data_IF_712856511892
#
_entry.id   IF_712856511892
#
_cell.length_a   1.000
_cell.length_b   1.000
_cell.length_c   1.000
_cell.angle_alpha   90.00
_cell.angle_beta   90.00
_cell.angle_gamma   90.00
#
_symmetry.space_group_name_H-M   'P 1'
#
loop_
_entity.id
_entity.type
_entity.pdbx_description
1 polymer ?
#
# COMPACT_ATOMS: atom_id res chain seq x y z
N UNK A 1 42.18 16.53 62.00
CA UNK A 1 42.40 16.11 60.45
C UNK A 1 41.40 14.89 60.03
N UNK A 2 40.51 14.73 59.52
CA UNK A 2 39.91 15.82 58.96
C UNK A 2 38.93 14.87 57.92
N UNK A 3 37.31 14.79 57.39
CA UNK A 3 36.46 14.42 56.38
C UNK A 3 36.22 12.83 56.26
N UNK A 4 35.27 12.69 56.17
CA UNK A 4 34.60 11.07 55.58
C UNK A 4 33.92 12.39 54.39
N UNK A 5 33.63 11.42 53.44
CA UNK A 5 32.05 10.61 53.10
C UNK A 5 32.21 9.64 52.10
N UNK A 6 31.32 8.64 52.28
CA UNK A 6 30.75 7.71 51.30
C UNK A 6 30.29 7.90 50.31
N UNK A 7 29.97 6.81 49.57
CA UNK A 7 29.31 6.78 48.21
C UNK A 7 30.26 6.89 47.36
N UNK A 8 30.18 6.32 46.01
CA UNK A 8 29.02 5.05 45.47
C UNK A 8 29.42 4.63 44.75
N UNK A 9 28.61 3.30 44.77
CA UNK A 9 29.03 2.24 43.38
C UNK A 9 28.70 2.68 41.99
N UNK A 10 29.61 1.97 40.95
CA UNK A 10 29.59 2.44 39.78
C UNK A 10 28.43 2.22 39.22
N UNK A 11 27.98 2.93 39.66
CA UNK A 11 26.66 3.25 38.56
C UNK A 11 26.23 2.91 36.99
N UNK A 12 25.72 2.25 36.35
CA UNK A 12 25.47 1.82 35.15
C UNK A 12 25.17 3.40 34.63
N UNK A 13 26.31 4.30 34.07
CA UNK A 13 26.11 5.33 33.29
C UNK A 13 25.72 4.88 32.14
N UNK A 14 24.21 5.06 31.57
CA UNK A 14 23.86 4.69 30.13
C UNK A 14 25.12 5.57 29.06
N UNK A 15 25.64 4.87 28.17
CA UNK A 15 25.38 5.22 26.92
C UNK A 15 24.06 5.32 26.13
N UNK A 16 23.37 5.70 25.93
CA UNK A 16 22.11 6.26 25.06
C UNK A 16 22.54 6.84 23.87
N UNK A 17 22.99 5.41 23.06
CA UNK A 17 23.58 5.96 22.01
C UNK A 17 22.65 6.56 21.29
N UNK A 18 23.14 7.34 20.28
CA UNK A 18 22.40 8.81 19.55
C UNK A 18 21.86 7.44 18.36
N UNK A 19 20.46 8.43 19.08
CA UNK A 19 19.74 7.48 17.84
C UNK A 19 19.97 7.79 15.98
N UNK A 20 20.20 6.51 15.52
CA UNK A 20 20.89 7.10 14.11
C UNK A 20 19.75 6.98 13.28
N UNK A 21 19.70 7.13 11.92
CA UNK A 21 19.08 7.48 10.61
C UNK A 21 18.33 5.53 10.80
N UNK A 22 19.35 4.76 11.03
CA UNK A 22 18.82 3.14 10.76
C UNK A 22 18.02 3.14 11.94
N UNK A 23 18.30 3.65 12.76
CA UNK A 23 17.11 3.12 13.71
C UNK A 23 15.68 4.35 13.72
N UNK A 24 15.91 4.81 13.60
CA UNK A 24 14.39 5.72 13.43
C UNK A 24 13.77 5.32 11.94
N UNK A 25 14.32 4.83 11.07
CA UNK A 25 14.01 4.38 9.87
C UNK A 25 13.02 2.80 10.06
N UNK A 26 13.96 2.22 11.23
CA UNK A 26 13.22 0.56 11.62
C UNK A 26 12.29 0.75 12.49
N UNK A 27 11.99 1.82 13.04
CA UNK A 27 10.79 2.56 13.73
C UNK A 27 9.85 2.70 13.40
N UNK A 28 10.07 3.04 12.29
CA UNK A 28 9.09 3.82 11.49
C UNK A 28 8.80 2.74 10.43
N UNK A 29 9.65 2.09 9.93
CA UNK A 29 8.92 0.56 9.22
C UNK A 29 8.10 -0.41 10.56
N UNK A 30 9.00 -0.72 11.60
CA UNK A 30 8.09 -1.86 12.51
C UNK A 30 6.70 -1.18 13.05
N UNK A 31 6.47 0.24 13.35
CA UNK A 31 5.19 0.66 13.74
C UNK A 31 4.15 1.56 12.82
N UNK A 32 4.60 2.18 12.07
CA UNK A 32 3.57 3.05 11.38
C UNK A 32 3.17 2.16 9.52
N UNK A 33 4.58 1.92 9.07
CA UNK A 33 4.31 1.17 7.74
C UNK A 33 3.50 -0.09 7.85
N UNK A 34 3.42 -0.73 9.82
CA UNK A 34 2.26 -1.71 9.37
C UNK A 34 0.86 -1.40 9.65
N UNK A 35 0.35 -0.01 9.52
CA UNK A 35 -0.89 0.71 9.59
C UNK A 35 -1.27 1.21 8.32
N UNK A 36 -0.49 0.70 7.24
CA UNK A 36 -1.28 0.87 5.71
C UNK A 36 -2.43 0.50 5.79
N UNK A 37 -3.63 1.18 5.21
CA UNK A 37 -5.00 1.11 5.25
C UNK A 37 -4.88 -0.97 3.95
N UNK A 38 -6.07 -1.55 4.65
CA UNK A 38 -5.49 -3.32 3.92
C UNK A 38 -5.98 -3.20 2.56
N UNK A 39 -5.28 -3.82 1.65
CA UNK A 39 -5.98 -3.96 0.13
C UNK A 39 -7.12 -4.31 0.12
N UNK A 40 -8.30 -4.33 -0.26
CA UNK A 40 -9.94 -4.34 -0.08
C UNK A 40 -10.43 -4.30 -1.48
N UNK A 41 -9.77 -4.96 -2.66
CA UNK A 41 -10.28 -4.74 -3.83
C UNK A 41 -11.02 -5.15 -4.74
N UNK A 42 -11.87 -4.83 -5.45
CA UNK A 42 -13.12 -5.27 -6.03
C UNK A 42 -13.35 -5.05 -7.59
N UNK A 43 -14.13 -5.58 -8.12
CA UNK A 43 -14.44 -5.49 -9.76
C UNK A 43 -16.06 -5.01 -10.07
N UNK A 44 -16.61 -4.86 -10.51
CA UNK A 44 -17.67 -4.56 -11.60
C UNK A 44 -17.49 -4.55 -12.94
N UNK A 45 -18.56 -5.78 -13.21
CA UNK A 45 -20.10 -6.71 -12.33
C UNK A 45 -18.45 -7.64 -11.47
N UNK A 46 -18.73 -8.11 -10.10
CA UNK A 46 -18.41 -9.07 -9.99
C UNK A 46 -18.10 -10.53 -9.72
N UNK A 47 -17.09 -11.15 -10.18
CA UNK A 47 -16.96 -12.42 -10.73
C UNK A 47 -17.44 -12.97 -11.90
N UNK A 48 -18.21 -12.56 -12.89
CA UNK A 48 -18.27 -13.07 -14.23
C UNK A 48 -18.63 -11.30 -15.31
N UNK A 49 -18.33 -12.09 -16.25
CA UNK A 49 -18.54 -10.67 -17.29
C UNK A 49 -18.58 -11.27 -18.66
N UNK A 50 -19.34 -10.63 -19.63
CA UNK A 50 -19.48 -11.02 -20.89
C UNK A 50 -17.62 -10.60 -21.82
N UNK A 51 -17.24 -10.66 -23.67
CA UNK A 51 -16.13 -10.67 -23.60
C UNK A 51 -16.34 -9.22 -24.50
N UNK A 52 -17.79 -9.19 -24.45
CA UNK A 52 -18.28 -7.47 -24.76
C UNK A 52 -18.07 -6.58 -23.91
N UNK A 53 -17.91 -6.66 -22.18
CA UNK A 53 -18.03 -6.03 -21.42
C UNK A 53 -17.24 -6.01 -20.94
N UNK A 54 -15.96 -4.60 -20.22
CA UNK A 54 -15.04 -4.62 -19.80
C UNK A 54 -15.20 -4.38 -18.40
N UNK A 55 -14.46 -5.03 -17.62
CA UNK A 55 -14.20 -4.98 -16.58
C UNK A 55 -14.25 -3.82 -15.43
N UNK A 56 -14.77 -2.94 -14.33
CA UNK A 56 -13.96 -1.60 -13.72
C UNK A 56 -13.41 -2.63 -12.74
N UNK A 57 -12.06 -1.84 -12.20
CA UNK A 57 -11.52 -2.62 -10.69
C UNK A 57 -11.34 -1.35 -9.35
N UNK A 58 -11.08 -1.31 -8.76
CA UNK A 58 -10.54 -0.53 -7.77
C UNK A 58 -9.93 -1.51 -6.63
N UNK A 59 -9.06 -0.65 -5.99
CA UNK A 59 -8.01 -0.85 -4.71
C UNK A 59 -8.54 -1.31 -3.45
N UNK A 60 -9.55 -0.44 -3.39
CA UNK A 60 -10.25 0.16 -1.87
C UNK A 60 -9.28 1.00 -0.59
N UNK A 61 -8.10 0.80 -1.28
CA UNK A 61 -7.39 1.56 -0.48
C UNK A 61 -6.85 3.25 -0.35
N UNK A 62 -7.05 4.18 -0.13
CA UNK A 62 -6.51 5.78 -0.59
C UNK A 62 -5.12 6.03 -1.53
N UNK A 63 -4.67 6.88 -2.19
CA UNK A 63 -3.46 7.79 -2.79
C UNK A 63 -2.66 8.21 -1.59
N UNK A 64 -2.93 8.19 -0.62
CA UNK A 64 -2.35 8.72 0.22
C UNK A 64 -2.39 8.22 2.29
N UNK A 65 -1.62 8.22 2.36
CA UNK A 65 -1.99 7.78 3.85
C UNK A 65 -0.91 8.61 5.18
N UNK A 66 -1.93 8.81 5.84
CA UNK A 66 -1.39 9.98 7.13
C UNK A 66 -1.31 9.52 8.55
N UNK A 67 -0.82 8.76 8.84
CA UNK A 67 -0.62 7.61 10.43
C UNK A 67 -0.11 8.92 11.14
N UNK A 68 -0.98 8.74 12.23
CA UNK A 68 -0.82 9.33 13.24
C UNK A 68 0.76 10.25 13.76
N UNK A 69 0.91 11.20 14.01
CA UNK A 69 2.02 11.86 13.95
C UNK A 69 2.65 10.85 15.46
N UNK A 70 4.40 10.24 15.45
CA UNK A 70 4.88 10.06 16.63
C UNK A 70 6.04 11.19 17.18
N UNK A 71 6.06 10.54 18.51
CA UNK A 71 7.89 11.22 19.15
C UNK A 71 8.73 10.24 19.08
N UNK A 72 9.77 10.31 18.82
CA UNK A 72 10.69 9.51 18.27
C UNK A 72 12.08 10.59 19.34
N UNK A 73 12.83 9.83 20.23
CA UNK A 73 13.75 10.71 21.22
C UNK A 73 13.33 12.29 21.44
N UNK A 74 12.00 12.66 21.96
CA UNK A 74 11.24 14.03 21.71
C UNK A 74 11.30 14.92 20.65
N UNK A 75 12.13 14.09 19.40
CA UNK A 75 11.87 14.60 18.30
C UNK A 75 10.15 14.12 17.68
N UNK A 76 9.07 15.09 17.52
CA UNK A 76 8.07 14.56 16.63
C UNK A 76 8.19 14.61 15.15
N UNK A 77 7.72 13.34 14.38
CA UNK A 77 8.19 12.92 13.92
C UNK A 77 6.65 12.23 12.64
N UNK A 78 6.32 12.92 11.79
CA UNK A 78 5.42 12.86 10.62
C UNK A 78 5.14 12.22 9.36
N UNK A 79 4.77 11.24 9.04
CA UNK A 79 4.86 10.39 8.19
C UNK A 79 3.86 10.34 6.80
N UNK A 80 3.85 10.14 5.69
CA UNK A 80 3.22 10.79 4.45
C UNK A 80 3.40 9.55 3.78
N UNK A 81 2.77 8.39 3.69
CA UNK A 81 2.92 7.01 3.03
C UNK A 81 2.29 7.21 1.26
N UNK A 82 2.76 6.67 0.38
CA UNK A 82 1.78 7.10 -0.72
C UNK A 82 1.83 5.42 -1.46
N UNK A 83 0.67 5.24 -2.33
CA UNK A 83 0.70 3.90 -2.88
C UNK A 83 0.71 3.99 -4.17
N UNK A 84 0.94 2.98 -4.83
CA UNK A 84 0.85 2.79 -6.27
C UNK A 84 0.50 1.20 -6.23
N UNK A 85 -0.55 0.63 -7.42
CA UNK A 85 -0.81 -0.58 -7.47
C UNK A 85 -0.79 -1.06 -8.87
N UNK A 86 -0.04 -1.99 -8.94
CA UNK A 86 0.13 -3.46 -9.95
C UNK A 86 -0.88 -4.30 -10.56
N UNK A 87 -1.84 -4.06 -11.35
CA UNK A 87 -2.62 -5.31 -11.83
C UNK A 87 -2.41 -6.10 -12.64
N UNK A 88 -2.37 -7.56 -12.67
CA UNK A 88 -2.43 -7.93 -13.50
C UNK A 88 -3.72 -9.37 -13.98
N UNK A 89 -3.89 -8.67 -15.14
CA UNK A 89 -4.97 -9.41 -15.67
C UNK A 89 -5.72 -10.64 -15.78
N UNK A 90 -4.51 -11.62 -15.33
CA UNK A 90 -4.52 -13.23 -15.68
C UNK A 90 -4.87 -13.84 -17.31
N UNK A 91 -4.53 -12.39 -18.31
CA UNK A 91 -4.67 -13.04 -19.77
C UNK A 91 -3.08 -12.70 -20.21
N UNK A 92 -1.94 -12.57 -19.36
CA UNK A 92 -0.93 -12.34 -19.95
C UNK A 92 -0.71 -10.65 -19.89
N UNK A 93 -1.62 -9.64 -19.55
CA UNK A 93 -1.75 -8.17 -19.61
C UNK A 93 -1.44 -7.88 -18.13
N UNK A 94 -0.65 -6.95 -17.73
CA UNK A 94 -0.41 -6.24 -16.85
C UNK A 94 0.25 -4.88 -16.54
N UNK A 95 -0.44 -4.00 -15.91
CA UNK A 95 -0.24 -2.37 -15.79
C UNK A 95 -0.08 -1.69 -14.29
N UNK A 96 0.22 -0.91 -14.38
CA UNK A 96 0.58 -0.04 -13.10
C UNK A 96 -0.33 1.39 -13.04
N UNK A 97 -0.90 1.82 -12.11
CA UNK A 97 -1.68 2.53 -11.56
C UNK A 97 -1.12 3.39 -10.11
N UNK A 98 -1.26 4.78 -10.77
CA UNK A 98 -1.18 5.83 -9.87
C UNK A 98 -2.68 5.96 -9.04
N UNK A 99 -3.69 5.84 -9.12
CA UNK A 99 -4.77 5.99 -9.08
C UNK A 99 -5.41 4.93 -8.37
N UNK A 100 -6.26 5.02 -6.96
CA UNK A 100 -6.52 3.43 -6.39
C UNK A 100 -8.13 3.20 -7.36
N UNK A 101 -8.74 3.63 -8.58
CA UNK A 101 -9.58 3.42 -8.90
C UNK A 101 -10.47 3.82 -8.06
N UNK A 102 -11.81 3.64 -8.67
CA UNK A 102 -13.66 3.42 -7.99
C UNK A 102 -14.42 2.52 -8.37
N UNK A 103 -15.53 2.28 -7.86
CA UNK A 103 -16.58 1.27 -8.14
C UNK A 103 -17.05 1.81 -9.58
N UNK A 104 -18.24 1.24 -10.40
CA UNK A 104 -18.68 1.91 -11.02
C UNK A 104 -19.87 3.07 -10.39
N UNK A 105 -20.03 4.13 -10.96
CA UNK A 105 -20.21 4.46 -12.55
C UNK A 105 -18.78 4.93 -13.04
N UNK A 106 -17.70 4.95 -12.06
CA UNK A 106 -16.24 5.50 -13.03
C UNK A 106 -15.88 4.52 -13.48
N UNK A 107 -14.65 4.70 -14.39
CA UNK A 107 -14.40 3.63 -15.29
C UNK A 107 -12.65 3.93 -15.46
N UNK A 108 -12.06 4.85 -14.26
CA UNK A 108 -10.56 5.09 -13.94
C UNK A 108 -9.65 3.88 -14.51
N UNK A 109 -9.87 2.46 -14.18
CA UNK A 109 -9.50 1.21 -14.39
C UNK A 109 -10.54 0.53 -15.07
N UNK A 110 -10.13 0.02 -16.07
CA UNK A 110 -10.89 -0.84 -16.84
C UNK A 110 -9.79 -2.03 -17.89
N UNK A 111 -10.44 -3.14 -17.51
CA UNK A 111 -10.32 -4.44 -18.58
C UNK A 111 -10.81 -4.93 -19.46
N UNK A 112 -10.94 -5.50 -20.65
CA UNK A 112 -11.38 -6.19 -21.56
C UNK A 112 -11.03 -7.36 -21.73
N UNK A 113 -11.72 -8.72 -22.02
CA UNK A 113 -11.18 -9.73 -22.03
C UNK A 113 -11.83 -10.38 -23.30
N UNK A 114 -10.76 -10.84 -24.22
CA UNK A 114 -11.29 -11.51 -25.57
C UNK A 114 -11.57 -12.34 -26.05
N UNK A 115 -11.18 -12.93 -25.22
CA UNK A 115 -11.34 -14.66 -25.07
C UNK A 115 -12.59 -15.20 -24.09
N UNK A 116 -13.34 -15.80 -23.73
CA UNK A 116 -14.00 -16.85 -22.75
C UNK A 116 -12.95 -17.79 -21.89
N UNK A 117 -13.12 -17.98 -20.94
CA UNK A 117 -12.41 -18.14 -19.50
C UNK A 117 -12.30 -18.12 -18.52
N UNK A 118 -11.82 -18.82 -17.17
CA UNK A 118 -11.63 -18.23 -15.97
C UNK A 118 -10.06 -18.17 -15.94
N UNK A 119 -10.30 -16.43 -14.88
CA UNK A 119 -9.13 -15.54 -14.96
C UNK A 119 -8.96 -15.11 -13.37
N UNK A 120 -7.91 -14.88 -13.08
CA UNK A 120 -7.53 -14.40 -11.76
C UNK A 120 -6.65 -13.16 -11.70
N UNK A 121 -7.53 -11.89 -11.36
CA UNK A 121 -6.97 -10.77 -11.52
C UNK A 121 -5.73 -10.50 -10.48
N UNK A 122 -4.53 -10.51 -10.24
CA UNK A 122 -4.10 -10.07 -9.01
C UNK A 122 -3.41 -8.39 -8.93
N UNK A 123 -3.89 -8.02 -7.62
CA UNK A 123 -3.14 -6.50 -7.58
C UNK A 123 -2.19 -6.80 -6.09
N UNK A 124 -1.03 -6.27 -6.60
CA UNK A 124 -0.35 -6.03 -5.55
C UNK A 124 -0.28 -4.42 -5.41
N UNK A 125 -0.22 -3.76 -4.45
CA UNK A 125 -0.27 -2.38 -3.53
C UNK A 125 1.27 -2.34 -3.12
N UNK A 126 1.64 -0.80 -3.34
CA UNK A 126 3.02 -0.92 -3.53
C UNK A 126 3.04 0.86 -2.36
N UNK A 127 3.64 0.44 -1.43
CA UNK A 127 3.58 1.96 -0.53
C UNK A 127 5.25 2.30 -0.30
N UNK A 128 5.26 3.59 -0.51
CA UNK A 128 6.63 4.26 -0.32
C UNK A 128 6.22 5.59 0.93
N UNK A 129 7.27 5.87 1.69
CA UNK A 129 6.72 6.99 2.35
C UNK A 129 7.53 8.04 2.96
N UNK A 130 7.55 9.01 2.52
CA UNK A 130 8.26 10.23 3.72
C UNK A 130 8.13 10.18 4.92
N UNK A 131 9.25 10.68 5.49
CA UNK A 131 9.29 11.47 6.96
C UNK A 131 9.97 13.12 7.18
N UNK A 132 8.71 13.68 8.27
CA UNK A 132 9.50 14.37 8.52
C UNK A 132 9.77 14.58 9.70
N UNK A 133 10.99 15.14 10.51
CA UNK A 133 11.22 15.78 11.37
C UNK A 133 10.83 17.05 12.16
N UNK A 134 10.41 17.62 12.85
CA UNK A 134 10.20 18.99 13.08
C UNK A 134 11.79 19.32 13.42
N UNK A 135 11.95 20.32 13.28
CA UNK A 135 13.13 21.14 12.90
C UNK A 135 14.56 20.49 12.19
N UNK A 136 14.72 19.48 11.98
CA UNK A 136 15.20 19.04 10.80
C UNK A 136 15.04 19.34 9.55
N UNK A 137 14.29 18.62 8.96
CA UNK A 137 14.00 18.27 7.65
C UNK A 137 12.82 17.05 7.29
N UNK A 138 12.41 16.60 5.89
CA UNK A 138 12.15 15.74 5.25
C UNK A 138 13.24 14.62 4.55
N UNK A 139 12.30 12.93 5.17
CA UNK A 139 13.48 12.66 4.48
C UNK A 139 12.67 11.24 3.72
N UNK A 140 13.29 10.31 2.67
CA UNK A 140 12.45 9.24 2.67
C UNK A 140 12.77 8.28 3.30
N UNK A 141 11.78 7.52 3.87
CA UNK A 141 11.88 6.18 4.64
C UNK A 141 12.99 5.34 3.17
N UNK A 142 13.87 4.69 3.69
CA UNK A 142 14.56 4.02 2.83
C UNK A 142 13.90 2.28 2.93
N UNK A 143 14.73 1.36 2.84
CA UNK A 143 14.73 -0.04 2.97
C UNK A 143 13.84 -0.32 2.12
N UNK A 144 13.03 -1.86 2.39
CA UNK A 144 12.07 -2.40 1.99
C UNK A 144 11.29 -1.83 1.54
N UNK A 145 9.86 -1.71 0.76
CA UNK A 145 8.55 -1.17 0.31
C UNK A 145 7.73 -2.61 1.03
N UNK A 146 6.49 -1.67 1.49
CA UNK A 146 5.15 -2.67 1.59
C UNK A 146 4.26 -2.92 0.74
N UNK A 147 4.43 -4.12 0.65
CA UNK A 147 3.76 -4.85 -0.17
C UNK A 147 2.34 -5.64 0.08
N UNK A 148 1.65 -5.51 -0.61
CA UNK A 148 0.04 -6.37 -0.25
C UNK A 148 -0.52 -6.82 -1.19
N UNK A 149 -0.79 -8.17 -1.54
CA UNK A 149 -1.51 -8.71 -2.53
C UNK A 149 -3.08 -9.14 -2.38
N UNK A 150 -3.31 -9.30 -3.62
CA UNK A 150 -5.34 -9.92 -3.60
C UNK A 150 -5.43 -10.03 -4.61
N UNK A 151 -6.40 -11.41 -4.88
CA UNK A 151 -6.64 -11.86 -5.75
C UNK A 151 -8.33 -11.69 -6.30
N UNK A 152 -8.57 -11.52 -7.01
CA UNK A 152 -10.36 -11.25 -7.77
C UNK A 152 -10.38 -12.74 -8.80
N UNK A 153 -11.31 -13.35 -8.60
CA UNK A 153 -11.64 -14.41 -9.37
C UNK A 153 -12.69 -14.26 -10.52
N UNK A 154 -12.50 -14.01 -11.79
CA UNK A 154 -13.65 -13.84 -12.98
C UNK A 154 -13.61 -14.71 -13.65
N UNK A 155 -15.24 -15.04 -14.61
CA UNK A 155 -15.35 -16.30 -15.32
C UNK A 155 -15.99 -14.95 -16.49
N UNK A 156 -14.95 -14.79 -17.50
CA UNK A 156 -15.89 -14.71 -18.75
C UNK A 156 -16.01 -15.51 -19.65
N UNK A 157 -17.30 -15.09 -20.17
CA UNK A 157 -18.05 -15.92 -21.00
C UNK A 157 -18.31 -14.71 -22.43
N UNK A 158 -18.45 -15.95 -23.32
CA UNK A 158 -18.55 -15.24 -24.95
C UNK A 158 -20.33 -14.82 -25.10
N UNK A 159 -19.68 -13.41 -25.44
CA UNK A 159 -20.96 -13.06 -26.35
C UNK A 159 -21.34 -13.65 -27.14
N UNK A 160 -22.02 -14.24 -27.62
CA UNK A 160 -22.86 -14.69 -28.75
C UNK A 160 -23.50 -13.67 -29.31
N UNK A 161 -23.49 -12.77 -30.30
CA UNK A 161 -24.20 -11.97 -31.23
C UNK A 161 -25.36 -13.02 -32.19
N UNK A 162 -26.42 -13.20 -31.40
CA UNK A 162 -28.03 -13.78 -32.47
C UNK A 162 -28.08 -12.78 -32.90
N UNK A 163 -27.74 -12.82 -34.38
CA UNK A 163 -28.16 -11.87 -35.94
C UNK A 163 -29.74 -12.66 -36.08
N UNK A 164 -30.57 -12.62 -35.60
CA UNK A 164 -32.09 -12.76 -35.96
C UNK A 164 -32.29 -12.23 -37.12
N UNK A 165 -32.70 -12.91 -38.34
CA UNK A 165 -33.35 -12.16 -39.93
C UNK A 165 -34.60 -12.30 -39.14
N UNK A 166 -34.86 -10.91 -39.71
CA UNK A 166 -36.43 -10.24 -39.54
C UNK A 166 -37.19 -11.31 -41.25
N UNK A 167 -38.39 -11.87 -40.90
CA UNK A 167 -38.74 -12.61 -41.92
C UNK A 167 -40.08 -11.40 -42.50
#
# INVERSE_FOLDING_TARGET
MGQMPTVVGTVCWGATEPLTRTDLESVIRNSQLRRVPPLAAGMNPPGKTFTSVPVIVFSGQPIIHRPPDMRIAGFRVQVKAQCRWRWAWGDGQAEWRAIPGAPYPRRDITHQYRAAGSYVVKVRSHWSAKYTVTGIGTFDVGGEQIHQDQSLKLTVVSARTLLTPWH
#
